data_IF_408959353575
#
_entry.id   IF_408959353575
#
_cell.length_a   1.000
_cell.length_b   1.000
_cell.length_c   1.000
_cell.angle_alpha   90.00
_cell.angle_beta   90.00
_cell.angle_gamma   90.00
#
_symmetry.space_group_name_H-M   'P 1'
#
loop_
_entity.id
_entity.type
_entity.pdbx_description
1 polymer ?
#
# COMPACT_ATOMS: atom_id res chain seq x y z
N UNK A 1 -27.92 -34.83 -4.29
CA UNK A 1 -27.22 -34.63 -2.83
C UNK A 1 -25.65 -33.69 -3.16
N UNK A 2 -25.93 -32.72 -3.21
CA UNK A 2 -24.48 -32.05 -3.35
C UNK A 2 -23.66 -32.09 -1.70
N UNK A 3 -22.66 -33.16 -1.61
CA UNK A 3 -21.94 -32.97 -0.75
C UNK A 3 -21.17 -31.92 -0.33
N UNK A 4 -21.67 -30.99 0.56
CA UNK A 4 -20.98 -29.97 0.47
C UNK A 4 -19.69 -30.47 1.76
N UNK A 5 -18.31 -30.24 1.26
CA UNK A 5 -17.30 -31.08 1.81
C UNK A 5 -17.34 -30.28 2.94
N UNK A 6 -17.36 -30.86 3.89
CA UNK A 6 -16.83 -30.35 5.26
C UNK A 6 -15.48 -29.98 5.31
N UNK A 7 -15.18 -28.72 5.02
CA UNK A 7 -13.62 -28.67 5.98
C UNK A 7 -13.26 -28.66 6.82
N UNK A 8 -12.26 -29.27 7.25
CA UNK A 8 -11.71 -29.45 8.20
C UNK A 8 -11.65 -28.60 9.08
N UNK A 9 -11.75 -28.59 10.58
CA UNK A 9 -11.39 -27.99 11.43
C UNK A 9 -9.40 -27.48 11.40
N UNK A 10 -8.81 -28.26 10.59
CA UNK A 10 -7.26 -27.78 10.47
C UNK A 10 -7.20 -26.88 8.79
N UNK A 11 -7.71 -27.47 8.23
CA UNK A 11 -8.22 -26.27 6.73
C UNK A 11 -8.90 -24.93 7.24
N UNK A 12 -9.70 -24.93 7.73
CA UNK A 12 -9.74 -23.55 8.75
C UNK A 12 -9.20 -23.21 9.35
N UNK A 13 -8.80 -23.57 10.14
CA UNK A 13 -7.22 -22.75 10.65
C UNK A 13 -6.35 -22.19 9.82
N UNK A 14 -6.09 -23.59 8.65
CA UNK A 14 -5.22 -22.76 7.51
C UNK A 14 -5.49 -20.97 7.40
N UNK A 15 -6.60 -21.46 6.83
CA UNK A 15 -7.46 -20.02 6.07
C UNK A 15 -7.14 -18.71 7.24
N UNK A 16 -7.55 -19.12 7.66
CA UNK A 16 -7.55 -17.96 9.55
C UNK A 16 -5.77 -17.51 9.70
N UNK A 17 -4.85 -18.01 8.53
CA UNK A 17 -3.78 -17.37 8.83
C UNK A 17 -3.17 -16.62 7.96
N UNK A 18 -2.26 -15.30 7.95
CA UNK A 18 -1.80 -14.92 7.09
C UNK A 18 -1.04 -15.78 5.94
N UNK A 19 -0.80 -15.56 4.59
CA UNK A 19 -0.26 -16.58 3.91
C UNK A 19 0.16 -16.09 2.90
N UNK A 20 1.65 -16.05 2.50
CA UNK A 20 2.71 -15.51 1.81
C UNK A 20 2.29 -16.26 0.33
N UNK A 21 2.56 -15.49 -1.39
CA UNK A 21 2.03 -16.04 -2.08
C UNK A 21 3.32 -15.61 -3.15
N UNK A 22 2.79 -16.39 -4.53
CA UNK A 22 4.02 -16.13 -5.53
C UNK A 22 5.36 -16.63 -5.19
N UNK A 23 5.93 -16.76 -4.30
CA UNK A 23 7.32 -17.15 -3.64
C UNK A 23 8.06 -17.85 -4.80
N UNK A 24 7.66 -18.37 -5.82
CA UNK A 24 8.81 -18.21 -6.85
C UNK A 24 9.35 -16.43 -7.99
N UNK A 25 9.06 -15.31 -7.02
CA UNK A 25 8.95 -13.88 -7.29
C UNK A 25 8.56 -13.50 -8.89
N UNK A 26 7.55 -14.33 -9.40
CA UNK A 26 7.39 -14.51 -10.91
C UNK A 26 5.84 -13.43 -10.78
N UNK A 27 5.42 -12.89 -9.71
CA UNK A 27 4.11 -12.44 -9.51
C UNK A 27 3.88 -11.33 -11.27
N UNK A 28 2.44 -11.12 -11.82
CA UNK A 28 1.98 -10.44 -12.85
C UNK A 28 2.11 -8.97 -12.61
N UNK A 29 2.19 -8.36 -11.31
CA UNK A 29 2.11 -7.14 -11.37
C UNK A 29 3.86 -6.58 -11.06
N UNK A 30 4.71 -7.44 -11.52
CA UNK A 30 6.39 -7.19 -11.45
C UNK A 30 6.96 -6.05 -12.83
N UNK A 31 6.26 -6.39 -14.03
CA UNK A 31 6.27 -5.78 -14.85
C UNK A 31 5.64 -4.26 -14.67
N UNK A 32 4.44 -4.05 -14.15
CA UNK A 32 4.15 -3.04 -14.05
C UNK A 32 4.66 -1.85 -13.03
N UNK A 33 4.99 -2.68 -11.73
CA UNK A 33 6.06 -1.80 -10.62
C UNK A 33 7.08 -1.32 -11.20
N UNK A 34 7.87 -2.50 -12.06
CA UNK A 34 8.98 -2.15 -12.71
C UNK A 34 8.84 -0.67 -14.24
N UNK A 35 7.92 -0.82 -14.42
CA UNK A 35 7.32 0.31 -15.34
C UNK A 35 7.04 1.71 -14.72
N UNK A 36 5.93 1.38 -13.85
CA UNK A 36 5.39 3.10 -13.44
C UNK A 36 6.58 3.44 -12.00
N UNK A 37 7.44 3.00 -11.59
CA UNK A 37 8.32 3.03 -10.48
C UNK A 37 9.59 2.98 -11.32
N UNK A 38 9.77 3.16 -12.48
CA UNK A 38 10.75 3.62 -13.52
C UNK A 38 12.04 2.34 -12.29
N UNK A 39 12.07 1.69 -12.45
CA UNK A 39 13.21 0.50 -11.49
C UNK A 39 13.88 -0.54 -12.88
N UNK A 40 15.30 -0.22 -12.71
CA UNK A 40 16.11 -1.10 -13.80
C UNK A 40 15.68 -2.67 -13.53
N UNK A 41 15.63 -2.58 -12.57
CA UNK A 41 15.47 -4.53 -12.15
C UNK A 41 14.19 -4.88 -11.27
N UNK A 42 13.56 -5.68 -11.34
CA UNK A 42 12.19 -6.10 -10.61
C UNK A 42 12.71 -6.15 -8.99
N UNK A 43 11.65 -5.55 -8.42
CA UNK A 43 11.75 -5.65 -6.58
C UNK A 43 11.79 -6.91 -6.21
N UNK A 44 11.96 -7.36 -5.08
CA UNK A 44 11.54 -8.29 -4.35
C UNK A 44 10.40 -7.92 -3.63
N UNK A 45 9.43 -9.11 -4.37
CA UNK A 45 7.92 -8.65 -3.76
C UNK A 45 7.03 -10.14 -3.24
N UNK A 46 6.80 -9.53 -1.87
CA UNK A 46 6.34 -10.54 -0.95
C UNK A 46 4.88 -10.43 -0.86
N UNK A 47 3.89 -10.84 -1.91
CA UNK A 47 2.50 -10.89 -1.46
C UNK A 47 1.88 -11.58 -0.51
N UNK A 48 1.11 -10.80 0.61
CA UNK A 48 0.16 -11.90 1.45
C UNK A 48 -0.83 -11.45 1.71
N UNK A 49 -1.66 -13.12 1.74
CA UNK A 49 -3.53 -12.51 2.26
C UNK A 49 -3.30 -12.86 3.67
N UNK A 50 -4.47 -12.36 3.61
CA UNK A 50 -5.29 -12.73 5.61
C UNK A 50 -6.05 -12.57 5.48
N UNK A 51 -7.15 -12.99 6.56
CA UNK A 51 -8.65 -13.09 6.83
C UNK A 51 -9.32 -12.37 7.38
N UNK A 52 -9.28 -11.31 6.14
CA UNK A 52 -10.21 -10.18 6.12
C UNK A 52 -10.40 -9.79 4.85
N UNK A 53 -11.63 -8.92 4.69
CA UNK A 53 -12.73 -8.73 3.85
C UNK A 53 -12.12 -7.86 2.62
N UNK A 54 -11.69 -6.76 3.41
CA UNK A 54 -10.68 -5.66 2.50
C UNK A 54 -9.61 -4.93 3.00
N UNK A 55 -8.99 -4.35 2.51
CA UNK A 55 -8.29 -3.76 2.87
C UNK A 55 -6.80 -3.93 2.45
N UNK A 56 -5.51 -2.99 2.18
CA UNK A 56 -4.50 -3.27 1.65
C UNK A 56 -3.47 -2.21 1.79
N UNK A 57 -2.14 -2.60 2.25
CA UNK A 57 -1.07 -1.82 2.67
C UNK A 57 0.09 -2.86 2.08
N UNK A 58 1.22 -1.76 1.40
CA UNK A 58 2.18 -1.83 0.36
C UNK A 58 3.40 -1.28 1.07
N UNK A 59 3.92 -1.96 1.99
CA UNK A 59 5.45 -1.83 2.51
C UNK A 59 6.91 -1.35 1.71
N UNK A 60 7.17 -0.69 1.46
CA UNK A 60 8.73 -0.55 1.00
C UNK A 60 9.70 -0.04 1.79
N UNK A 61 10.40 -1.06 2.19
CA UNK A 61 11.78 -0.72 2.99
C UNK A 61 12.47 0.00 2.31
N UNK A 62 13.46 0.86 2.88
CA UNK A 62 14.59 1.87 2.02
C UNK A 62 15.68 1.75 3.00
N UNK A 63 16.82 1.12 2.82
CA UNK A 63 17.92 1.04 3.49
C UNK A 63 18.53 3.35 3.07
N UNK A 64 18.30 3.75 4.27
CA UNK A 64 18.90 5.33 3.89
C UNK A 64 20.63 5.29 4.02
N UNK A 65 21.35 4.09 4.51
CA UNK A 65 22.42 4.19 4.66
C UNK A 65 22.79 4.00 3.48
N UNK A 66 22.39 3.30 2.75
CA UNK A 66 23.06 2.96 1.59
C UNK A 66 22.73 4.09 0.40
N UNK A 67 21.40 4.68 0.83
CA UNK A 67 21.20 5.54 -0.07
C UNK A 67 22.04 6.91 -0.05
N UNK A 68 22.52 6.81 1.01
CA UNK A 68 23.28 7.93 1.39
C UNK A 68 24.61 7.62 1.04
N UNK A 69 24.97 6.31 0.71
CA UNK A 69 26.41 6.08 0.22
C UNK A 69 26.45 5.82 -1.10
N UNK A 70 25.28 5.88 -1.79
CA UNK A 70 25.13 6.39 -3.24
C UNK A 70 25.10 7.47 -4.09
N UNK A 71 25.39 8.48 -3.13
CA UNK A 71 25.35 10.00 -3.65
C UNK A 71 24.40 11.22 -2.81
N UNK A 72 23.35 10.39 -2.16
CA UNK A 72 22.41 11.05 -1.80
C UNK A 72 22.79 11.74 -0.90
N UNK A 73 23.77 12.23 0.21
CA UNK A 73 23.85 12.66 1.39
C UNK A 73 22.83 13.24 2.39
N UNK A 74 21.69 14.35 1.81
CA UNK A 74 20.68 14.70 2.46
C UNK A 74 19.14 13.67 2.86
N UNK A 75 19.61 12.49 1.93
CA UNK A 75 18.31 11.58 2.53
C UNK A 75 18.46 11.10 4.10
N UNK A 76 17.23 11.56 4.77
CA UNK A 76 16.69 10.93 6.22
C UNK A 76 15.25 10.79 5.89
N UNK A 77 14.56 10.39 7.02
CA UNK A 77 13.06 10.11 6.90
C UNK A 77 12.54 11.57 7.13
N UNK A 78 12.64 12.27 7.39
CA UNK A 78 12.16 13.58 7.37
C UNK A 78 12.20 14.25 6.04
N UNK A 79 13.17 14.65 5.32
CA UNK A 79 13.19 14.45 3.98
C UNK A 79 12.18 13.84 3.19
N UNK A 80 11.90 12.55 3.12
CA UNK A 80 11.25 11.74 2.72
C UNK A 80 9.61 11.55 2.89
N UNK A 81 9.36 11.92 4.25
CA UNK A 81 7.86 12.62 4.55
C UNK A 81 8.08 13.91 3.96
N UNK A 82 8.95 15.16 4.03
CA UNK A 82 8.52 16.06 3.48
C UNK A 82 8.34 16.20 1.81
N UNK A 83 9.34 15.50 0.80
CA UNK A 83 9.12 15.34 -0.51
C UNK A 83 7.69 14.71 -0.79
N UNK A 84 7.23 13.74 0.05
CA UNK A 84 5.75 13.21 -0.03
C UNK A 84 4.96 14.31 0.16
N UNK A 85 4.55 14.81 1.36
CA UNK A 85 3.87 15.38 1.64
C UNK A 85 3.66 17.19 0.54
N UNK A 86 4.66 17.76 0.13
CA UNK A 86 4.92 18.21 -0.81
C UNK A 86 4.42 18.02 -2.61
N UNK A 87 4.87 16.37 -2.62
CA UNK A 87 4.13 15.95 -4.13
C UNK A 87 2.88 16.03 -3.41
N UNK A 88 2.05 15.41 -2.72
CA UNK A 88 0.75 15.54 -2.66
C UNK A 88 -0.35 16.58 -2.08
N UNK A 89 0.51 17.70 -2.13
CA UNK A 89 0.00 18.45 -1.53
C UNK A 89 -1.34 18.88 -2.36
N UNK A 90 -2.38 19.32 -1.86
CA UNK A 90 -3.80 19.56 -2.23
C UNK A 90 -4.87 18.51 -3.21
N UNK A 91 -3.83 17.22 -3.46
CA UNK A 91 -4.27 16.14 -3.82
C UNK A 91 -5.69 15.20 -2.66
N UNK A 92 -6.80 15.17 -3.52
CA UNK A 92 -7.96 15.39 -2.41
C UNK A 92 -7.83 14.19 -1.67
N UNK A 93 -7.55 12.95 -2.56
CA UNK A 93 -7.64 11.31 -2.34
C UNK A 93 -6.05 10.65 -2.02
N UNK A 94 -5.46 11.46 -1.79
CA UNK A 94 -4.27 10.85 -0.93
C UNK A 94 -3.61 12.08 0.47
N UNK A 95 -3.29 11.46 1.13
CA UNK A 95 -3.19 12.20 2.23
C UNK A 95 -1.90 11.08 3.36
N UNK A 96 -0.86 12.38 2.89
CA UNK A 96 0.52 12.12 3.77
C UNK A 96 0.33 11.94 5.61
N UNK A 97 0.00 11.05 6.16
CA UNK A 97 0.53 10.95 7.93
C UNK A 97 1.15 11.51 8.03
N UNK A 98 0.89 12.64 9.04
CA UNK A 98 1.90 13.45 10.19
C UNK A 98 3.60 11.94 10.66
N UNK A 99 4.65 12.76 10.24
CA UNK A 99 5.82 12.17 10.43
C UNK A 99 6.12 11.12 11.96
N UNK A 100 5.76 11.94 12.97
CA UNK A 100 5.42 11.49 14.33
C UNK A 100 4.07 10.49 14.47
N UNK A 101 3.16 10.15 13.24
CA UNK A 101 1.85 9.34 14.13
C UNK A 101 2.38 8.15 14.05
N UNK A 102 2.19 7.21 15.08
CA UNK A 102 2.30 6.32 15.87
C UNK A 102 1.07 5.30 15.71
N UNK A 103 1.39 4.08 14.90
CA UNK A 103 -0.02 2.96 15.04
C UNK A 103 -0.22 2.94 16.71
N UNK A 104 -1.73 2.62 15.94
CA UNK A 104 -2.54 2.45 17.81
C UNK A 104 -1.79 1.20 18.23
N UNK A 105 -1.32 0.88 19.43
CA UNK A 105 -1.09 -0.17 20.35
C UNK A 105 0.39 -0.37 19.66
N UNK A 106 0.86 0.08 18.54
CA UNK A 106 1.99 -0.68 18.14
C UNK A 106 1.46 -1.25 16.60
N UNK A 107 0.71 -1.54 16.34
CA UNK A 107 0.30 -2.90 14.97
C UNK A 107 -0.51 -1.38 14.31
N UNK A 108 0.12 -1.48 12.96
CA UNK A 108 -0.86 -0.93 11.81
C UNK A 108 -2.11 -0.99 11.55
N UNK A 109 -3.12 -0.67 11.38
CA UNK A 109 -4.01 -0.93 11.16
C UNK A 109 -4.02 -1.01 9.26
N UNK A 110 -4.28 -2.13 8.70
CA UNK A 110 -4.17 -2.07 7.42
C UNK A 110 -5.72 -1.76 7.14
N UNK A 111 -7.15 -2.26 7.85
CA UNK A 111 -8.55 -1.68 7.14
C UNK A 111 -8.53 -0.28 7.66
N UNK A 112 -7.71 0.51 8.12
CA UNK A 112 -8.13 2.05 8.27
C UNK A 112 -8.35 3.07 7.10
N UNK A 113 -8.10 2.10 5.97
CA UNK A 113 -8.79 3.62 4.29
C UNK A 113 -9.94 2.50 3.99
N UNK A 114 -10.63 1.65 4.69
CA UNK A 114 -11.44 0.75 4.07
C UNK A 114 -12.94 1.76 4.07
N UNK A 115 -14.04 2.09 3.37
CA UNK A 115 -15.00 2.41 2.80
C UNK A 115 -15.14 4.04 2.29
N UNK A 116 -13.40 3.77 1.88
CA UNK A 116 -12.89 5.16 1.36
C UNK A 116 -12.25 5.17 -0.29
N UNK A 117 -12.37 6.60 -0.83
CA UNK A 117 -11.19 6.39 -1.99
C UNK A 117 -9.89 7.01 -1.75
N UNK A 118 -9.72 6.79 -0.26
CA UNK A 118 -8.45 7.93 -0.07
C UNK A 118 -7.00 6.53 -0.31
N UNK A 119 -6.19 6.85 -0.38
CA UNK A 119 -4.91 7.04 -0.20
C UNK A 119 -3.92 7.08 1.15
N UNK A 120 -3.49 6.46 1.90
CA UNK A 120 -2.93 7.09 2.90
C UNK A 120 -1.51 6.63 2.96
N UNK A 121 -0.68 7.67 2.83
CA UNK A 121 0.58 7.51 3.12
C UNK A 121 1.35 7.47 4.24
N UNK A 122 2.15 6.53 5.00
CA UNK A 122 3.32 6.64 6.16
C UNK A 122 4.83 6.53 5.69
N UNK A 123 5.16 7.36 6.73
CA UNK A 123 6.67 7.23 6.54
C UNK A 123 7.22 6.86 8.06
N UNK A 124 7.55 5.65 8.28
CA UNK A 124 8.29 4.89 9.52
C UNK A 124 9.60 4.89 9.66
N UNK A 125 9.93 4.34 10.71
CA UNK A 125 11.18 3.82 10.75
C UNK A 125 12.08 5.15 11.52
N UNK A 126 13.71 4.81 11.22
CA UNK A 126 15.05 6.32 11.71
C UNK A 126 15.74 6.66 10.65
N UNK A 127 16.98 6.79 10.94
CA UNK A 127 17.69 7.77 10.25
C UNK A 127 18.16 6.79 9.18
N UNK A 128 18.71 5.82 9.82
CA UNK A 128 19.27 4.60 8.63
C UNK A 128 18.26 3.44 8.23
N UNK A 129 17.11 3.70 8.53
CA UNK A 129 16.02 2.52 7.78
C UNK A 129 14.53 3.34 7.64
N UNK A 130 14.09 3.34 6.76
CA UNK A 130 12.68 4.01 6.56
C UNK A 130 12.05 3.06 6.05
N UNK A 131 10.36 2.66 6.30
CA UNK A 131 9.47 2.27 5.68
C UNK A 131 8.48 3.31 5.28
N UNK A 132 7.98 3.04 3.52
CA UNK A 132 7.09 3.84 3.05
C UNK A 132 5.69 2.61 3.66
N UNK A 133 5.10 3.23 3.89
CA UNK A 133 3.66 2.76 3.72
C UNK A 133 2.82 3.07 3.04
N UNK A 134 1.65 2.35 1.94
CA UNK A 134 0.64 3.02 1.21
C UNK A 134 -0.37 2.14 1.63
N UNK A 135 -1.30 2.65 2.26
CA UNK A 135 -3.06 2.15 2.54
C UNK A 135 -3.73 2.48 1.59
N UNK A 136 -4.66 1.78 1.55
CA UNK A 136 -5.62 1.87 0.51
C UNK A 136 -6.93 0.85 1.06
N UNK A 137 -8.21 0.84 0.66
CA UNK A 137 -9.54 -0.04 0.37
C UNK A 137 -8.98 -0.69 -1.11
N UNK A 138 -8.53 -1.90 -0.76
CA UNK A 138 -8.46 -2.74 -2.45
C UNK A 138 -9.26 -2.84 -2.69
N UNK A 139 -10.48 -2.79 -2.95
CA UNK A 139 -12.24 -2.91 -3.48
C UNK A 139 -12.33 -1.37 -4.01
N UNK A 140 -11.92 -0.60 -2.66
CA UNK A 140 -12.41 0.81 -3.27
C UNK A 140 -11.70 1.16 -4.11
N UNK A 141 -10.49 1.86 -3.44
CA UNK A 141 -9.67 3.17 -4.17
C UNK A 141 -8.48 2.16 -5.17
N UNK A 142 -8.70 0.98 -4.92
CA UNK A 142 -7.53 -0.16 -5.46
C UNK A 142 -8.22 -0.59 -6.71
N UNK A 143 -9.59 -0.33 -6.32
CA UNK A 143 -10.15 -1.16 -7.62
C UNK A 143 -11.28 -0.07 -8.63
N UNK A 144 -13.00 -0.20 -7.81
CA UNK A 144 -13.76 0.87 -8.32
C UNK A 144 -13.74 2.46 -8.12
N UNK A 145 -13.03 2.28 -6.87
CA UNK A 145 -13.11 3.95 -6.51
C UNK A 145 -12.14 4.80 -7.76
N UNK A 146 -11.14 4.04 -8.14
CA UNK A 146 -10.14 4.62 -8.96
C UNK A 146 -10.93 4.71 -10.08
N UNK A 147 -11.26 3.76 -10.61
CA UNK A 147 -12.37 3.86 -11.64
C UNK A 147 -13.48 4.56 -12.04
N UNK A 148 -13.94 5.18 -11.38
CA UNK A 148 -14.89 6.10 -11.16
C UNK A 148 -14.07 7.64 -10.98
N UNK A 149 -13.43 7.59 -10.40
CA UNK A 149 -12.22 9.13 -9.92
C UNK A 149 -11.99 9.14 -11.25
N UNK A 150 -11.13 8.76 -11.88
CA UNK A 150 -10.37 8.82 -13.35
C UNK A 150 -11.79 9.00 -14.63
N UNK A 151 -12.71 8.20 -14.32
CA UNK A 151 -13.79 8.81 -15.05
C UNK A 151 -14.41 10.15 -15.34
N UNK A 152 -14.57 10.26 -14.15
CA UNK A 152 -15.24 11.78 -13.29
C UNK A 152 -13.97 12.85 -14.30
N UNK A 153 -12.96 12.71 -14.01
CA UNK A 153 -12.06 14.06 -14.31
C UNK A 153 -11.69 13.82 -15.53
N UNK A 154 -11.77 12.68 -16.40
CA UNK A 154 -11.81 12.36 -18.18
C UNK A 154 -13.31 13.46 -18.47
N UNK A 155 -14.29 13.01 -17.75
CA UNK A 155 -15.57 13.71 -18.17
C UNK A 155 -15.66 14.68 -17.67
N UNK A 156 -14.63 15.84 -17.29
CA UNK A 156 -14.98 17.43 -16.69
C UNK A 156 -15.46 17.27 -15.24
N UNK A 157 -15.82 16.10 -15.02
CA UNK A 157 -16.48 16.61 -13.63
C UNK A 157 -16.29 16.62 -12.33
N UNK A 158 -16.83 16.64 -11.01
CA UNK A 158 -15.81 16.87 -9.88
C UNK A 158 -15.25 15.09 -9.90
N UNK A 159 -13.88 15.24 -9.08
CA UNK A 159 -13.26 13.70 -8.96
C UNK A 159 -13.76 12.99 -8.04
N UNK A 160 -14.67 13.45 -7.25
CA UNK A 160 -15.14 12.96 -6.41
C UNK A 160 -16.88 12.88 -6.18
N UNK A 161 -17.08 12.86 -7.59
CA UNK A 161 -18.68 12.60 -7.10
C UNK A 161 -18.61 11.01 -7.48
N UNK A 162 -20.03 10.88 -6.56
CA UNK A 162 -19.97 9.42 -5.96
C UNK A 162 -19.13 8.46 -5.68
N UNK A 163 -17.82 9.34 -4.84
CA UNK A 163 -16.84 8.88 -4.05
C UNK A 163 -16.99 9.23 -2.85
N UNK A 164 -16.53 7.90 -1.51
CA UNK A 164 -16.37 8.39 -0.15
C UNK A 164 -15.23 8.65 0.02
#
# INVERSE_FOLDING_TARGET
ATAEAEVSVQEARKLLAPRPYALGLTHTHLPEMMRYARLAQAPVFLPVVAPYYKGLAVSVPLDLARIRAAGKADVNRAAIHAALAARYAGERFVQVAALDAAPEGGFFDVQGSNDTNRADLFVFGNDDQCMLVARIDNLGKGASGAAVQAMNIHLGLDEANGLA
#
